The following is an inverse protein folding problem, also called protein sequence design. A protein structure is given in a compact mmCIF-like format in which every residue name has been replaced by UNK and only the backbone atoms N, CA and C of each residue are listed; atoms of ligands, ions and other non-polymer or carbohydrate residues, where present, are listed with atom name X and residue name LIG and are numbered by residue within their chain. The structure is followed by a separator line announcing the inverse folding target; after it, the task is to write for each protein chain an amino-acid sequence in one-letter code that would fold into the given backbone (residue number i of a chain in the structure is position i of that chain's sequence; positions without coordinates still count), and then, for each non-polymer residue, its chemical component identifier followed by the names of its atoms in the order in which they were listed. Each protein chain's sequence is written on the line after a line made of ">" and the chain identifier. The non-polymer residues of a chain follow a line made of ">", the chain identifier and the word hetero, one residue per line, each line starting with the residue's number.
data_IF_997665577547
#
_entry.id   IF_997665577547
#
_cell.length_a   1.000
_cell.length_b   1.000
_cell.length_c   1.000
_cell.angle_alpha   90.00
_cell.angle_beta   90.00
_cell.angle_gamma   90.00
#
_symmetry.space_group_name_H-M   'P 1'
#
loop_
_entity.id
_entity.type
_entity.pdbx_description
1 polymer ?
#
# COMPACT_ATOMS: atom_id res chain seq x y z
N UNK A 1 -6.11 -4.28 14.28
CA UNK A 1 -6.22 -5.53 14.55
C UNK A 1 -6.59 -6.04 13.49
N UNK A 2 -6.77 -7.25 12.65
CA UNK A 2 -7.52 -7.58 11.45
C UNK A 2 -9.30 -8.22 12.12
N UNK A 3 -9.76 -7.39 13.06
CA UNK A 3 -11.09 -7.71 13.75
C UNK A 3 -11.99 -7.30 12.35
N UNK A 4 -12.73 -8.31 11.42
CA UNK A 4 -13.67 -8.32 10.80
C UNK A 4 -15.00 -7.79 11.46
N UNK A 5 -15.55 -7.93 12.35
CA UNK A 5 -16.64 -6.93 13.13
C UNK A 5 -16.20 -5.91 12.85
N UNK A 6 -15.63 -5.34 12.71
CA UNK A 6 -15.84 -3.62 12.48
C UNK A 6 -16.28 -3.22 10.91
N UNK A 7 -16.01 -4.11 10.04
CA UNK A 7 -16.47 -3.76 9.02
C UNK A 7 -17.35 -4.61 8.14
N UNK A 8 -18.45 -3.75 6.73
CA UNK A 8 -18.91 -4.82 6.04
C UNK A 8 -18.30 -5.98 5.37
N UNK A 9 -17.33 -5.10 4.82
CA UNK A 9 -16.52 -6.11 3.89
C UNK A 9 -15.58 -7.27 4.73
N UNK A 10 -15.97 -8.59 4.45
CA UNK A 10 -15.95 -9.61 4.85
C UNK A 10 -15.91 -11.17 4.45
N UNK A 11 -15.57 -10.96 3.21
CA UNK A 11 -15.67 -11.94 2.32
C UNK A 11 -14.43 -12.37 1.68
N UNK A 12 -13.49 -11.85 1.24
CA UNK A 12 -12.02 -11.90 1.44
C UNK A 12 -11.08 -12.46 2.03
N UNK A 13 -11.45 -12.61 3.04
CA UNK A 13 -11.11 -13.19 4.15
C UNK A 13 -10.24 -11.79 5.18
N UNK A 14 -9.54 -12.13 6.96
CA UNK A 14 -9.82 -11.38 7.90
C UNK A 14 -8.74 -10.39 7.87
N UNK A 15 -7.97 -10.04 6.85
CA UNK A 15 -6.98 -9.32 6.36
C UNK A 15 -7.86 -7.86 5.34
N UNK A 16 -8.52 -8.50 4.85
CA UNK A 16 -8.96 -7.57 3.62
C UNK A 16 -9.42 -6.56 3.65
N UNK A 17 -10.45 -5.82 4.55
CA UNK A 17 -10.78 -4.51 4.69
C UNK A 17 -9.76 -3.83 4.83
N UNK A 18 -9.16 -3.87 6.10
CA UNK A 18 -7.74 -3.72 6.50
C UNK A 18 -6.97 -3.49 5.36
N UNK A 19 -6.52 -4.19 5.05
CA UNK A 19 -5.63 -4.06 3.28
C UNK A 19 -6.05 -3.06 2.35
N UNK A 20 -7.68 -2.85 1.99
CA UNK A 20 -7.85 -1.82 1.23
C UNK A 20 -8.24 -0.64 1.97
N UNK A 21 -8.57 -0.63 3.13
CA UNK A 21 -8.04 0.89 3.46
C UNK A 21 -6.61 1.54 3.41
N UNK A 22 -5.65 0.63 4.22
CA UNK A 22 -4.15 0.88 3.96
C UNK A 22 -4.10 1.62 2.77
N UNK A 23 -4.34 0.13 1.33
CA UNK A 23 -4.14 0.59 -0.04
C UNK A 23 -4.86 2.26 -0.11
N UNK A 24 -5.71 2.57 0.32
CA UNK A 24 -6.67 3.59 -0.14
C UNK A 24 -6.06 4.89 0.72
N UNK A 25 -5.22 4.72 1.66
CA UNK A 25 -4.60 5.88 2.47
C UNK A 25 -3.12 6.14 1.77
N UNK A 26 -2.10 5.00 1.79
CA UNK A 26 -0.38 4.80 1.05
C UNK A 26 -1.02 5.43 -0.78
N UNK A 27 -2.18 5.28 -1.05
CA UNK A 27 -2.00 5.23 -2.49
C UNK A 27 -1.51 3.94 -3.57
N UNK A 28 -1.72 4.04 -4.62
CA UNK A 28 -1.28 2.56 -5.58
C UNK A 28 -0.21 3.29 -6.38
N UNK A 29 0.52 4.27 -6.14
CA UNK A 29 1.38 4.74 -7.30
C UNK A 29 2.25 6.17 -6.75
N UNK A 30 3.28 6.36 -6.91
CA UNK A 30 4.00 7.19 -6.70
C UNK A 30 4.82 7.74 -8.14
N UNK A 31 4.84 9.23 -8.00
CA UNK A 31 5.56 9.67 -9.10
C UNK A 31 7.14 10.27 -9.44
N UNK A 32 7.98 9.84 -9.45
CA UNK A 32 9.56 10.04 -9.39
C UNK A 32 9.99 10.77 -10.57
N UNK A 33 10.43 12.49 -10.21
CA UNK A 33 10.84 12.79 -10.77
C UNK A 33 12.18 12.28 -12.08
N UNK A 34 13.02 12.23 -13.05
CA UNK A 34 14.01 11.96 -13.84
C UNK A 34 14.51 13.21 -14.52
N UNK A 35 15.94 13.84 -13.92
CA UNK A 35 16.60 14.44 -14.33
C UNK A 35 18.19 14.21 -15.32
N UNK A 36 18.17 14.50 -16.36
CA UNK A 36 19.66 14.22 -16.46
C UNK A 36 19.63 11.97 -17.01
N UNK A 37 18.40 11.76 -16.89
CA UNK A 37 18.28 10.18 -16.70
C UNK A 37 18.75 9.51 -15.75
N UNK A 38 18.88 10.13 -14.78
CA UNK A 38 18.70 9.40 -13.13
C UNK A 38 17.34 9.78 -12.49
N UNK A 39 17.38 9.38 -11.67
CA UNK A 39 15.85 9.29 -10.58
C UNK A 39 16.50 10.13 -9.23
N UNK A 40 15.71 11.62 -9.71
CA UNK A 40 16.11 12.34 -8.60
C UNK A 40 15.35 12.33 -7.39
N UNK A 41 15.70 11.40 -6.31
CA UNK A 41 16.05 10.95 -4.93
C UNK A 41 16.75 11.47 -4.31
N UNK A 42 16.54 11.77 -2.76
CA UNK A 42 16.93 11.94 -1.70
C UNK A 42 17.77 10.70 -1.50
N UNK A 43 18.79 10.75 -0.46
CA UNK A 43 19.61 9.77 -0.11
C UNK A 43 18.80 8.93 0.93
N UNK A 44 18.03 9.03 1.84
CA UNK A 44 17.13 8.20 2.50
C UNK A 44 15.68 7.83 1.64
N UNK A 45 15.26 8.57 0.37
CA UNK A 45 14.09 8.12 -0.21
C UNK A 45 14.28 6.94 -0.95
N UNK A 46 13.31 5.54 -0.60
CA UNK A 46 13.29 4.72 -1.22
C UNK A 46 11.67 4.03 -2.21
N UNK A 47 11.82 3.48 -2.71
CA UNK A 47 10.72 2.65 -3.27
C UNK A 47 10.06 1.63 -2.62
N UNK A 48 9.18 1.18 -2.31
CA UNK A 48 8.62 -0.06 -1.94
C UNK A 48 7.37 -0.53 -2.03
N UNK A 49 7.33 -1.76 -2.62
CA UNK A 49 6.04 -2.24 -2.43
C UNK A 49 5.07 -3.01 -1.31
N UNK A 50 4.34 -1.85 -1.13
CA UNK A 50 3.96 -2.20 0.66
C UNK A 50 2.55 -3.49 0.11
N UNK A 51 2.51 -4.53 0.62
CA UNK A 51 1.99 -5.94 0.33
C UNK A 51 1.28 -6.01 1.27
N UNK A 52 -0.37 -5.52 1.12
CA UNK A 52 -1.17 -5.27 2.77
C UNK A 52 -1.81 -6.98 3.21
N UNK A 53 -1.69 -7.71 2.29
CA UNK A 53 -2.59 -9.06 1.98
C UNK A 53 -1.37 -10.56 2.34
N UNK A 54 -1.86 -11.00 3.66
CA UNK A 54 -0.93 -12.40 3.65
C UNK A 54 -0.99 -13.36 2.64
N UNK A 55 -2.00 -13.43 2.40
CA UNK A 55 -2.75 -14.71 0.66
C UNK A 55 -3.17 -13.91 0.27
N UNK A 56 -3.70 -14.14 -1.19
CA UNK A 56 -3.76 -14.01 -2.27
C UNK A 56 -5.02 -15.24 -2.96
#
# INVERSE_FOLDING_TARGET
>A
PEDTSLYEHTLEGTDDMTSHIKSSLMGSSVTVPITRGHFNMGTWQGIYLCEHRNRG
#
